data_IF_275199565388
#
_entry.id   IF_275199565388
#
_cell.length_a   1.000
_cell.length_b   1.000
_cell.length_c   1.000
_cell.angle_alpha   90.00
_cell.angle_beta   90.00
_cell.angle_gamma   90.00
#
_symmetry.space_group_name_H-M   'P 1'
#
loop_
_entity.id
_entity.type
_entity.pdbx_description
1 polymer ?
#
# COMPACT_ATOMS: atom_id res chain seq x y z
N UNK A 1 -19.64 -2.21 23.59
CA UNK A 1 -18.81 -2.56 23.29
C UNK A 1 -17.62 -3.65 24.13
N UNK A 2 -17.27 -4.35 23.94
CA UNK A 2 -16.22 -4.87 24.75
C UNK A 2 -14.73 -4.08 25.06
N UNK A 3 -14.69 -3.38 23.89
CA UNK A 3 -13.62 -2.82 24.07
C UNK A 3 -13.21 -1.50 24.86
N UNK A 4 -14.87 -1.15 25.44
CA UNK A 4 -14.68 0.26 26.26
C UNK A 4 -14.57 -0.17 27.97
N UNK A 5 -14.26 -1.55 27.91
CA UNK A 5 -13.31 -1.87 29.49
C UNK A 5 -11.75 -1.83 29.21
N UNK A 6 -11.05 -1.90 27.90
CA UNK A 6 -9.73 -1.73 27.47
C UNK A 6 -9.60 -0.19 27.56
N UNK A 7 -10.20 0.80 27.16
CA UNK A 7 -10.47 2.22 27.08
C UNK A 7 -11.31 2.96 28.09
N UNK A 8 -11.44 3.03 29.25
CA UNK A 8 -12.58 3.41 29.93
C UNK A 8 -12.59 5.19 29.81
N UNK A 9 -11.72 6.05 29.35
CA UNK A 9 -11.70 7.17 29.30
C UNK A 9 -12.15 7.17 27.62
N UNK A 10 -12.18 6.74 26.81
CA UNK A 10 -12.29 7.15 25.60
C UNK A 10 -13.70 7.53 24.88
N UNK A 11 -13.89 8.34 24.31
CA UNK A 11 -15.29 9.14 23.98
C UNK A 11 -15.12 7.89 22.81
N UNK A 12 -16.78 7.91 22.72
CA UNK A 12 -17.59 7.57 21.28
C UNK A 12 -18.15 8.11 20.43
N UNK A 13 -17.69 7.82 18.84
CA UNK A 13 -18.58 9.14 17.66
C UNK A 13 -19.30 7.97 16.87
N UNK A 14 -20.31 8.70 16.43
CA UNK A 14 -20.79 8.03 15.19
C UNK A 14 -20.80 8.63 14.02
N UNK A 15 -20.23 10.32 14.17
CA UNK A 15 -19.77 10.85 13.08
C UNK A 15 -18.60 11.66 13.18
N UNK A 16 -17.92 11.76 12.62
CA UNK A 16 -16.55 12.00 11.77
C UNK A 16 -16.30 13.85 12.60
N UNK A 17 -17.30 14.42 11.80
CA UNK A 17 -17.18 15.48 12.21
C UNK A 17 -17.50 16.28 13.75
N UNK A 18 -17.95 15.19 14.44
CA UNK A 18 -18.19 15.13 15.75
C UNK A 18 -17.10 14.96 16.40
N UNK A 19 -16.38 13.84 15.94
CA UNK A 19 -15.05 13.10 16.53
C UNK A 19 -13.82 14.26 16.10
N UNK A 20 -13.34 14.81 15.06
CA UNK A 20 -12.88 16.21 14.86
C UNK A 20 -13.25 17.45 15.42
N UNK A 21 -14.09 17.47 16.32
CA UNK A 21 -14.31 18.57 17.35
C UNK A 21 -14.48 18.48 18.60
N UNK A 22 -13.64 17.20 19.16
CA UNK A 22 -13.43 16.95 20.36
C UNK A 22 -12.56 18.06 21.05
N UNK A 23 -12.83 18.42 21.96
CA UNK A 23 -11.43 19.24 22.54
C UNK A 23 -10.50 18.51 22.98
N UNK A 24 -9.06 19.54 22.55
CA UNK A 24 -7.72 18.82 22.80
C UNK A 24 -7.13 17.87 21.85
N UNK A 25 -7.91 17.41 20.55
CA UNK A 25 -7.86 16.95 19.36
C UNK A 25 -6.51 17.21 19.18
N UNK A 26 -5.09 16.57 19.28
CA UNK A 26 -4.28 17.01 18.52
C UNK A 26 -3.80 15.99 16.69
N UNK A 27 -3.96 14.70 17.04
CA UNK A 27 -3.57 13.76 16.16
C UNK A 27 -4.97 12.55 16.01
N UNK A 28 -5.43 12.27 14.66
CA UNK A 28 -5.63 10.77 14.66
C UNK A 28 -5.17 9.73 13.42
N UNK A 29 -5.60 9.01 13.54
CA UNK A 29 -4.98 7.87 12.82
C UNK A 29 -6.25 7.31 11.87
N UNK A 30 -5.99 8.18 10.37
CA UNK A 30 -7.03 7.51 9.43
C UNK A 30 -6.80 6.07 9.25
N UNK A 31 -7.37 4.76 9.43
CA UNK A 31 -8.14 3.50 9.33
C UNK A 31 -9.38 3.16 9.23
N UNK A 32 -10.03 3.96 8.33
CA UNK A 32 -11.56 4.08 7.56
C UNK A 32 -11.36 3.10 6.44
N UNK A 33 -12.31 3.39 5.78
CA UNK A 33 -12.02 2.53 4.11
C UNK A 33 -11.46 3.53 3.23
N UNK A 34 -10.51 2.43 2.61
CA UNK A 34 -9.26 2.94 1.71
C UNK A 34 -9.90 3.98 0.53
N UNK A 35 -11.00 4.39 -0.04
CA UNK A 35 -11.52 5.51 -0.61
C UNK A 35 -11.34 6.56 -0.01
N UNK A 36 -11.44 6.87 1.42
CA UNK A 36 -12.27 7.61 2.52
C UNK A 36 -11.26 8.25 3.14
N UNK A 37 -10.13 7.86 2.70
CA UNK A 37 -8.27 8.59 3.32
C UNK A 37 -8.34 10.10 3.57
N UNK A 38 -8.26 9.79 1.74
CA UNK A 38 -8.06 11.24 1.43
C UNK A 38 -8.55 12.68 2.46
N UNK A 39 -10.30 12.42 1.70
CA UNK A 39 -11.60 13.37 2.28
C UNK A 39 -11.18 13.11 3.68
N UNK A 40 -11.33 12.45 4.82
CA UNK A 40 -11.48 12.16 6.00
C UNK A 40 -10.04 12.88 6.76
N UNK A 41 -8.66 12.40 5.90
CA UNK A 41 -7.30 13.69 6.31
C UNK A 41 -7.72 14.95 5.94
N UNK A 42 -8.10 15.35 4.88
CA UNK A 42 -8.20 16.80 4.41
C UNK A 42 -9.15 17.90 5.22
N UNK A 43 -10.20 17.19 5.96
CA UNK A 43 -11.19 17.71 7.23
C UNK A 43 -10.18 17.65 8.26
N UNK A 44 -9.60 16.94 8.68
CA UNK A 44 -8.39 17.41 10.01
C UNK A 44 -7.49 18.00 9.58
N UNK A 45 -6.76 18.36 8.48
CA UNK A 45 -5.96 18.76 8.04
C UNK A 45 -6.39 20.40 8.34
N UNK A 46 -7.55 20.40 7.56
CA UNK A 46 -8.26 21.91 7.80
C UNK A 46 -8.34 22.68 9.02
N UNK A 47 -8.30 21.40 10.34
CA UNK A 47 -8.50 22.30 11.45
C UNK A 47 -7.02 21.88 12.34
N UNK A 48 -5.97 22.00 11.38
CA UNK A 48 -4.35 21.61 12.26
C UNK A 48 -4.33 20.33 12.84
N UNK A 49 -5.09 19.27 12.81
CA UNK A 49 -5.17 18.08 13.26
C UNK A 49 -3.70 16.82 12.81
N UNK A 50 -2.78 16.64 13.27
CA UNK A 50 -2.26 15.89 12.47
C UNK A 50 -3.05 14.56 12.51
N UNK A 51 -2.16 13.93 10.92
CA UNK A 51 -3.09 12.40 10.42
C UNK A 51 -2.11 11.54 9.82
N UNK A 52 -1.80 10.45 10.80
CA UNK A 52 -1.24 8.98 10.45
C UNK A 52 -2.28 8.45 9.41
N UNK A 53 -2.18 8.34 8.03
CA UNK A 53 -3.49 7.68 7.32
C UNK A 53 -2.77 6.58 7.07
N UNK A 54 -3.47 5.56 6.93
CA UNK A 54 -3.21 3.74 6.74
C UNK A 54 -2.80 3.38 4.99
N UNK A 55 -2.21 2.72 4.66
CA UNK A 55 -1.91 2.60 2.88
C UNK A 55 -2.81 2.70 2.35
N UNK A 56 -2.51 3.56 1.30
CA UNK A 56 -2.80 4.20 -0.30
C UNK A 56 -3.79 5.53 0.53
N UNK A 57 -3.26 6.93 0.22
CA UNK A 57 -3.87 7.93 1.00
C UNK A 57 -5.38 8.16 0.28
N UNK A 58 -5.37 8.17 -0.94
CA UNK A 58 -6.25 8.54 -2.26
C UNK A 58 -6.67 7.37 -3.26
N UNK A 59 -7.77 7.50 -3.16
CA UNK A 59 -8.69 6.20 -3.92
C UNK A 59 -8.49 6.79 -5.60
N UNK A 60 -8.78 8.44 -5.79
CA UNK A 60 -8.74 9.11 -7.13
C UNK A 60 -7.31 9.61 -7.17
N UNK A 61 -7.34 10.49 -8.18
CA UNK A 61 -6.51 11.28 -8.33
C UNK A 61 -6.50 13.08 -8.08
N UNK A 62 -8.08 13.32 -8.17
CA UNK A 62 -8.61 14.26 -7.30
C UNK A 62 -8.26 14.58 -5.88
N UNK A 63 -8.56 13.53 -5.23
CA UNK A 63 -8.52 13.46 -3.89
C UNK A 63 -7.16 13.77 -3.18
N UNK A 64 -6.28 13.27 -4.50
CA UNK A 64 -4.56 13.46 -4.41
C UNK A 64 -4.29 14.87 -4.19
N UNK A 65 -5.17 15.58 -5.16
CA UNK A 65 -4.67 16.85 -5.28
C UNK A 65 -5.45 17.65 -4.44
N UNK A 66 -6.60 17.51 -4.27
CA UNK A 66 -6.96 17.87 -2.48
C UNK A 66 -6.24 17.69 -1.26
N UNK A 67 -5.59 16.59 -1.09
CA UNK A 67 -4.93 16.13 0.13
C UNK A 67 -3.59 16.98 0.67
N UNK A 68 -3.09 16.89 -1.09
CA UNK A 68 -1.80 17.68 -0.70
C UNK A 68 -2.20 19.38 -0.55
N UNK A 69 -2.65 19.87 -1.24
CA UNK A 69 -3.97 21.76 -0.96
C UNK A 69 -4.02 21.51 0.67
N UNK A 70 -4.65 20.76 1.13
CA UNK A 70 -4.63 20.90 2.54
C UNK A 70 -3.85 20.59 3.43
N UNK A 71 -2.21 19.56 3.11
CA UNK A 71 -1.62 19.83 4.07
C UNK A 71 -0.67 20.66 3.70
N UNK A 72 -0.62 21.53 2.24
CA UNK A 72 0.11 22.60 2.01
C UNK A 72 -0.35 23.69 2.79
N UNK A 73 -1.64 23.79 3.39
CA UNK A 73 -2.33 24.79 4.45
C UNK A 73 -2.37 24.84 5.62
N UNK A 74 -1.55 23.43 5.82
CA UNK A 74 -1.98 23.07 7.54
C UNK A 74 -0.70 23.53 8.45
N UNK A 75 -1.05 23.80 9.22
CA UNK A 75 0.12 23.86 9.81
C UNK A 75 0.80 21.89 10.49
N UNK A 76 -0.07 21.18 10.83
CA UNK A 76 -0.20 19.85 10.76
C UNK A 76 1.00 19.06 9.66
N UNK A 77 0.91 17.92 10.46
CA UNK A 77 2.08 17.33 10.04
C UNK A 77 0.94 15.97 9.53
N UNK A 78 1.01 15.32 7.98
CA UNK A 78 0.65 14.50 7.69
C UNK A 78 1.51 13.26 7.55
N UNK A 79 1.52 11.83 7.69
CA UNK A 79 2.11 10.86 7.39
C UNK A 79 1.50 9.82 6.91
N UNK A 80 1.72 9.30 5.84
CA UNK A 80 1.18 7.56 5.15
C UNK A 80 1.83 6.61 6.38
N UNK A 81 1.13 5.90 6.93
CA UNK A 81 1.39 4.73 7.46
C UNK A 81 2.13 3.44 6.57
N UNK A 82 2.90 3.58 5.69
CA UNK A 82 3.17 2.59 4.94
C UNK A 82 4.11 1.74 6.15
N UNK A 83 4.25 0.78 6.51
CA UNK A 83 4.91 0.32 7.66
C UNK A 83 5.99 -0.72 7.04
N UNK A 84 6.07 -1.23 5.62
CA UNK A 84 7.40 -2.19 5.26
C UNK A 84 8.26 -1.50 4.89
N UNK A 85 8.96 -0.15 4.20
CA UNK A 85 9.50 0.05 4.26
C UNK A 85 10.56 0.07 5.47
N UNK A 86 10.13 0.11 6.70
CA UNK A 86 10.29 -0.11 8.66
C UNK A 86 10.81 -1.67 8.81
N UNK A 87 10.82 -2.67 7.21
CA UNK A 87 10.78 -3.96 8.40
C UNK A 87 12.37 -4.03 7.72
N UNK A 88 12.61 -5.03 9.32
CA UNK A 88 13.82 -5.28 9.23
C UNK A 88 15.20 -5.40 8.18
N UNK A 89 14.65 -5.71 6.54
CA UNK A 89 15.38 -6.67 6.05
C UNK A 89 15.35 -5.23 5.18
N UNK A 90 14.40 -4.35 4.76
CA UNK A 90 14.07 -3.25 3.84
C UNK A 90 15.47 -2.56 4.46
N UNK A 91 15.07 -1.96 5.75
CA UNK A 91 16.00 -1.07 6.59
C UNK A 91 17.53 -1.77 6.02
N UNK A 92 17.96 -3.05 6.13
CA UNK A 92 19.35 -3.47 5.75
C UNK A 92 19.69 -3.31 4.16
N UNK A 93 18.37 -3.68 3.35
CA UNK A 93 18.84 -3.59 1.57
C UNK A 93 19.21 -1.84 1.83
N UNK A 94 18.25 -0.98 2.75
CA UNK A 94 18.81 0.78 2.25
C UNK A 94 19.93 1.07 3.03
N UNK A 95 20.50 0.33 4.06
CA UNK A 95 21.56 0.83 4.81
C UNK A 95 22.96 0.28 3.54
N UNK A 96 23.02 -1.42 3.08
CA UNK A 96 23.93 -1.31 2.40
C UNK A 96 23.92 -0.77 0.90
N UNK A 97 22.77 0.09 0.28
CA UNK A 97 22.65 0.38 -1.02
C UNK A 97 23.21 2.20 -0.94
N UNK A 98 22.84 2.22 0.54
CA UNK A 98 23.70 3.84 0.83
C UNK A 98 25.09 3.63 1.25
N UNK A 99 25.77 2.50 1.84
CA UNK A 99 27.19 2.47 1.51
C UNK A 99 27.27 2.51 0.03
N UNK A 100 27.00 2.99 -0.98
CA UNK A 100 27.37 2.87 -2.36
C UNK A 100 28.06 1.52 -3.15
N UNK A 101 28.11 0.53 -2.25
CA UNK A 101 29.00 -0.82 -2.90
C UNK A 101 27.75 -1.56 -3.70
N UNK A 102 26.84 -0.88 -3.95
CA UNK A 102 26.17 -1.80 -5.32
C UNK A 102 26.14 -0.62 -6.03
N UNK A 103 26.63 0.76 -6.40
CA UNK A 103 26.81 1.64 -7.38
C UNK A 103 25.40 2.28 -7.66
N UNK A 104 25.30 2.64 -9.04
CA UNK A 104 23.65 3.24 -8.71
C UNK A 104 23.05 1.84 -9.41
N UNK A 105 21.60 2.32 -9.07
CA UNK A 105 20.72 1.47 -8.86
C UNK A 105 19.94 1.47 -10.67
N UNK A 106 20.03 0.14 -11.13
CA UNK A 106 19.62 0.45 -13.02
C UNK A 106 17.81 -0.84 -12.87
N UNK A 107 17.36 -0.86 -11.94
CA UNK A 107 16.50 -1.98 -11.68
C UNK A 107 16.46 -2.29 -10.36
N UNK A 108 15.17 -2.12 -10.06
CA UNK A 108 14.50 -3.08 -8.94
C UNK A 108 13.34 -3.76 -9.02
N UNK A 109 12.80 -4.93 -7.67
CA UNK A 109 11.77 -5.71 -7.90
C UNK A 109 11.05 -5.62 -6.45
N UNK A 110 9.68 -5.80 -6.57
CA UNK A 110 9.14 -5.22 -5.34
C UNK A 110 7.48 -6.29 -5.43
N UNK A 111 7.43 -7.00 -4.44
CA UNK A 111 6.42 -8.15 -4.69
C UNK A 111 5.09 -7.46 -3.43
N UNK A 112 4.18 -7.84 -3.34
CA UNK A 112 3.43 -7.80 -2.40
C UNK A 112 2.32 -8.67 -2.94
N UNK A 113 2.72 -9.97 -1.99
CA UNK A 113 1.94 -11.15 -2.60
C UNK A 113 1.47 -11.79 -1.67
N UNK A 114 0.16 -11.65 -1.47
CA UNK A 114 -0.82 -11.92 -0.19
C UNK A 114 -2.10 -12.49 -0.57
N UNK A 115 -2.47 -14.07 -0.92
CA UNK A 115 -3.12 -14.48 -1.39
C UNK A 115 -4.32 -14.76 -0.12
N UNK A 116 -5.07 -14.39 -0.07
CA UNK A 116 -6.09 -14.81 1.26
C UNK A 116 -7.35 -15.61 0.72
N UNK A 117 -6.71 -16.70 1.82
CA UNK A 117 -8.33 -17.86 0.91
C UNK A 117 -8.90 -18.35 1.97
N UNK A 118 -10.27 -18.47 1.90
CA UNK A 118 -11.09 -19.31 3.00
C UNK A 118 -12.36 -18.56 3.67
N UNK A 119 -13.42 -19.12 4.21
CA UNK A 119 -14.61 -18.92 4.29
C UNK A 119 -14.96 -17.63 5.41
N UNK A 120 -14.18 -17.53 6.26
CA UNK A 120 -14.32 -16.77 7.92
C UNK A 120 -13.22 -15.17 7.92
N UNK A 121 -12.29 -14.99 7.23
CA UNK A 121 -11.33 -13.70 7.03
C UNK A 121 -11.80 -12.75 6.88
N UNK A 122 -12.71 -12.54 5.46
CA UNK A 122 -12.90 -11.74 4.79
C UNK A 122 -14.41 -11.43 4.58
N UNK A 123 -15.41 -12.17 4.94
CA UNK A 123 -16.85 -11.51 5.76
C UNK A 123 -16.36 -10.46 6.83
N UNK A 124 -15.24 -10.51 7.62
CA UNK A 124 -15.06 -9.57 8.42
C UNK A 124 -14.25 -8.09 7.69
N UNK A 125 -13.09 -8.45 6.49
CA UNK A 125 -12.93 -7.52 6.25
C UNK A 125 -13.63 -6.72 5.10
N UNK A 126 -14.36 -7.64 4.26
CA UNK A 126 -15.63 -6.94 3.44
C UNK A 126 -17.04 -7.05 3.75
N UNK A 127 -17.87 -6.65 4.92
CA UNK A 127 -18.65 -6.68 5.31
C UNK A 127 -19.94 -6.76 4.55
N UNK A 128 -20.14 -6.36 2.99
CA UNK A 128 -21.15 -6.38 2.32
C UNK A 128 -20.58 -6.50 0.90
N UNK A 129 -21.43 -7.23 0.05
CA UNK A 129 -21.43 -7.18 -1.52
C UNK A 129 -20.97 -6.11 -2.35
N UNK A 130 -20.87 -4.74 -1.80
CA UNK A 130 -20.73 -3.44 -2.39
C UNK A 130 -19.46 -2.90 -1.71
N UNK A 131 -18.47 -3.52 -0.68
CA UNK A 131 -17.59 -3.03 0.36
C UNK A 131 -16.52 -3.06 -1.15
N UNK A 132 -15.63 -1.64 -0.82
CA UNK A 132 -14.75 -0.94 -1.77
C UNK A 132 -13.73 -2.74 -2.10
N UNK A 133 -13.15 -3.33 -1.31
CA UNK A 133 -12.31 -4.03 -1.08
C UNK A 133 -12.66 -5.21 -1.76
N UNK A 134 -14.10 -5.84 -2.15
CA UNK A 134 -14.49 -6.19 -3.42
C UNK A 134 -14.12 -6.04 -4.61
N UNK A 135 -14.09 -4.98 -4.95
CA UNK A 135 -14.11 -4.30 -6.11
C UNK A 135 -12.51 -3.94 -6.55
N UNK A 136 -11.95 -3.49 -5.17
CA UNK A 136 -10.48 -3.18 -5.65
C UNK A 136 -9.84 -3.74 -6.83
N UNK A 137 -9.67 -3.10 -7.80
CA UNK A 137 -8.39 -3.75 -8.66
C UNK A 137 -6.45 -3.92 -7.91
N UNK A 138 -6.35 -5.48 -7.99
CA UNK A 138 -5.10 -5.86 -7.48
C UNK A 138 -4.20 -4.73 -7.72
N UNK A 139 -4.04 -3.59 -8.34
CA UNK A 139 -2.39 -3.14 -8.48
C UNK A 139 -3.14 -1.53 -7.98
N UNK A 140 -4.52 -1.29 -7.21
CA UNK A 140 -4.73 -0.28 -6.46
C UNK A 140 -3.68 -0.49 -5.28
N UNK A 141 -3.27 -1.29 -4.90
CA UNK A 141 -2.86 -1.48 -3.46
C UNK A 141 -1.08 -2.12 -3.74
N UNK A 142 -0.76 -1.42 -3.97
CA UNK A 142 1.25 -1.18 -4.59
C UNK A 142 1.58 -0.37 -3.56
N UNK A 143 2.03 -0.32 -2.67
CA UNK A 143 2.30 0.98 -1.29
C UNK A 143 3.24 -0.15 -0.90
N UNK A 144 2.79 -1.31 -0.32
CA UNK A 144 4.15 -2.78 0.08
C UNK A 144 4.72 -2.86 -0.75
N UNK A 145 4.37 -2.83 -2.06
CA UNK A 145 5.26 -3.47 -3.04
C UNK A 145 6.26 -2.16 -3.54
N UNK A 146 5.56 -1.08 -3.92
CA UNK A 146 6.61 0.02 -4.00
C UNK A 146 7.41 1.09 -3.32
N UNK A 147 6.88 1.10 -2.25
CA UNK A 147 7.38 2.16 -1.33
C UNK A 147 8.72 1.77 -0.68
N UNK A 148 8.89 0.55 -0.02
CA UNK A 148 10.06 0.18 -0.11
C UNK A 148 11.32 0.57 -0.81
N UNK A 149 11.24 0.37 -2.02
CA UNK A 149 11.74 0.57 -3.15
C UNK A 149 12.28 2.08 -3.27
N UNK A 150 11.30 2.83 -3.29
CA UNK A 150 11.52 4.21 -3.48
C UNK A 150 12.23 4.94 -2.01
N UNK A 151 12.17 4.23 -0.92
CA UNK A 151 12.55 4.33 0.39
C UNK A 151 14.17 3.95 0.36
N UNK A 152 14.40 2.83 -0.25
CA UNK A 152 15.73 2.41 0.01
C UNK A 152 16.46 2.97 -1.50
N UNK A 153 16.23 3.16 -2.28
CA UNK A 153 16.84 4.18 -3.49
C UNK A 153 16.97 5.54 -3.27
N UNK A 154 15.67 6.26 -2.80
CA UNK A 154 15.41 7.39 -2.90
C UNK A 154 14.61 8.22 -4.32
N UNK A 155 14.51 7.39 -4.96
CA UNK A 155 14.17 7.46 -6.46
C UNK A 155 12.75 7.54 -6.57
N UNK A 156 12.00 8.33 -7.25
CA UNK A 156 10.04 8.16 -7.38
C UNK A 156 10.42 7.78 -8.95
N UNK A 157 8.91 7.18 -9.04
CA UNK A 157 8.30 7.18 -10.45
C UNK A 157 7.80 8.37 -11.28
N UNK A 158 8.10 8.13 -12.45
CA UNK A 158 7.77 9.60 -13.26
C UNK A 158 6.82 8.97 -14.33
N UNK A 159 7.03 7.68 -14.84
CA UNK A 159 6.23 7.01 -15.95
C UNK A 159 5.63 5.46 -15.23
N UNK A 160 4.39 5.28 -15.82
CA UNK A 160 3.81 3.81 -15.23
C UNK A 160 2.98 3.03 -16.36
N UNK A 161 3.29 2.07 -16.46
CA UNK A 161 2.70 1.19 -17.43
C UNK A 161 2.47 -0.11 -16.64
N UNK A 162 1.06 -0.66 -17.09
CA UNK A 162 0.91 -2.17 -16.61
C UNK A 162 -0.33 -3.44 -17.33
N UNK A 163 0.60 -4.33 -16.86
CA UNK A 163 -0.06 -5.52 -17.87
C UNK A 163 -0.99 -6.46 -16.59
N UNK A 164 -2.06 -6.36 -16.97
CA UNK A 164 -3.18 -7.47 -16.06
C UNK A 164 -2.67 -9.15 -16.01
N UNK A 165 -3.08 -9.20 -14.50
CA UNK A 165 -2.76 -10.73 -14.71
C UNK A 165 -3.68 -11.40 -13.92
N UNK A 166 -4.97 -11.93 -14.83
CA UNK A 166 -5.76 -12.51 -14.29
C UNK A 166 -5.87 -14.06 -14.37
N UNK A 167 -6.72 -14.75 -14.01
CA UNK A 167 -7.52 -15.72 -13.81
C UNK A 167 -9.35 -16.46 -13.37
N UNK A 168 -9.50 -16.66 -14.81
CA UNK A 168 -10.94 -16.42 -14.47
C UNK A 168 -11.90 -17.68 -13.75
N UNK A 169 -12.79 -17.48 -12.96
CA UNK A 169 -13.37 -18.14 -12.19
C UNK A 169 -13.82 -19.18 -13.17
N UNK A 170 -13.45 -20.41 -13.08
CA UNK A 170 -14.57 -21.44 -13.58
C UNK A 170 -15.25 -22.43 -12.53
N UNK A 171 -16.44 -22.87 -12.99
CA UNK A 171 -17.58 -23.66 -11.68
C UNK A 171 -15.76 -25.02 -11.40
N UNK A 172 -15.08 -25.35 -12.29
CA UNK A 172 -14.26 -26.63 -12.04
C UNK A 172 -12.71 -25.92 -11.66
N UNK A 173 -12.44 -24.46 -11.50
CA UNK A 173 -11.45 -23.67 -10.88
C UNK A 173 -11.62 -23.29 -9.97
N UNK A 174 -12.64 -23.39 -8.72
CA UNK A 174 -12.96 -23.02 -8.05
C UNK A 174 -12.21 -23.04 -6.54
N UNK A 175 -11.10 -22.09 -5.89
CA UNK A 175 -10.32 -22.33 -5.11
C UNK A 175 -11.30 -21.92 -3.64
N UNK A 176 -12.06 -21.70 -4.00
CA UNK A 176 -12.96 -20.98 -2.37
C UNK A 176 -12.31 -19.65 -1.73
N UNK A 177 -11.80 -19.24 -3.10
CA UNK A 177 -11.12 -17.79 -3.27
C UNK A 177 -12.42 -16.96 -3.16
N UNK A 178 -13.32 -16.59 -1.59
CA UNK A 178 -13.02 -15.50 -1.41
C UNK A 178 -13.68 -13.95 -2.34
N UNK A 179 -12.83 -13.48 -3.01
CA UNK A 179 -13.10 -12.28 -4.11
C UNK A 179 -13.56 -12.80 -5.30
N UNK A 180 -14.98 -13.31 -5.22
CA UNK A 180 -15.88 -14.11 -6.18
C UNK A 180 -16.15 -12.95 -7.58
N UNK A 181 -15.60 -11.96 -7.72
CA UNK A 181 -16.21 -11.07 -8.55
C UNK A 181 -15.20 -10.56 -9.42
N UNK A 182 -14.08 -10.76 -9.14
CA UNK A 182 -12.91 -9.93 -9.95
C UNK A 182 -11.98 -10.87 -10.29
N UNK A 183 -11.59 -11.15 -11.60
CA UNK A 183 -11.28 -12.20 -12.26
C UNK A 183 -9.65 -11.55 -12.04
N UNK A 184 -9.13 -10.72 -11.80
CA UNK A 184 -7.85 -9.69 -11.08
C UNK A 184 -6.87 -10.38 -10.37
N UNK A 185 -5.64 -11.14 -10.86
CA UNK A 185 -4.92 -12.25 -9.63
C UNK A 185 -3.62 -10.86 -9.23
N UNK A 186 -3.74 -10.48 -9.95
CA UNK A 186 -2.54 -9.01 -10.07
C UNK A 186 -1.98 -8.07 -11.31
N UNK A 187 -1.24 -7.23 -11.47
CA UNK A 187 -0.80 -6.86 -12.62
C UNK A 187 0.53 -6.51 -12.03
N UNK A 188 1.32 -6.67 -13.24
CA UNK A 188 2.81 -6.43 -13.57
C UNK A 188 3.08 -5.04 -13.50
N UNK A 189 3.51 -4.14 -13.17
CA UNK A 189 4.01 -2.47 -13.37
C UNK A 189 5.02 -2.31 -13.71
N UNK A 190 5.20 -1.82 -14.16
CA UNK A 190 6.72 -1.00 -14.83
C UNK A 190 6.53 0.60 -14.35
N UNK A 191 7.15 0.65 -13.38
CA UNK A 191 7.69 2.13 -13.17
C UNK A 191 9.10 2.89 -13.82
N UNK A 192 8.78 3.54 -14.74
CA UNK A 192 9.72 4.42 -14.91
C UNK A 192 10.14 5.43 -14.51
N UNK A 193 11.44 5.75 -13.70
CA UNK A 193 11.80 6.45 -12.44
C UNK A 193 12.74 7.49 -12.95
N UNK A 194 12.77 8.53 -12.33
CA UNK A 194 13.56 10.13 -12.19
C UNK A 194 15.01 10.07 -13.07
N UNK A 195 15.89 8.95 -12.29
CA UNK A 195 16.85 8.46 -12.66
C UNK A 195 17.34 7.81 -13.80
N UNK A 196 16.42 6.78 -14.34
CA UNK A 196 16.14 6.17 -15.22
C UNK A 196 16.52 4.75 -15.21
N UNK A 197 16.51 4.35 -14.27
CA UNK A 197 15.98 3.04 -13.07
C UNK A 197 14.81 2.69 -13.41
N UNK A 198 14.60 1.59 -13.85
CA UNK A 198 13.65 0.72 -14.30
C UNK A 198 12.94 -0.02 -12.86
N UNK A 199 11.32 -0.08 -11.79
CA UNK A 199 11.54 -0.93 -11.06
C UNK A 199 9.90 -1.69 -11.64
N UNK A 200 10.17 -2.80 -11.82
CA UNK A 200 9.06 -4.15 -11.54
C UNK A 200 7.77 -4.13 -10.31
N UNK A 201 7.22 -4.19 -9.90
CA UNK A 201 6.04 -4.10 -9.33
C UNK A 201 5.04 -5.02 -9.61
N UNK A 202 4.84 -6.22 -8.15
CA UNK A 202 3.74 -6.66 -8.12
C UNK A 202 3.06 -6.10 -7.38
N UNK A 203 1.66 -5.55 -7.40
CA UNK A 203 1.13 -4.97 -5.99
C UNK A 203 0.22 -5.84 -5.18
N UNK A 204 -0.92 -5.85 -4.60
CA UNK A 204 -1.73 -7.14 -3.85
C UNK A 204 -1.73 -8.23 -4.38
N UNK A 205 -1.12 -9.20 -4.81
CA UNK A 205 -1.13 -10.37 -5.41
C UNK A 205 -1.99 -11.29 -4.88
N UNK A 206 -2.68 -12.15 -5.53
CA UNK A 206 -3.31 -13.50 -5.50
C UNK A 206 -2.47 -14.86 -6.33
N UNK A 207 -1.74 -15.02 -6.51
CA UNK A 207 -0.91 -15.91 -6.76
C UNK A 207 0.11 -16.22 -6.20
N UNK A 208 0.41 -18.12 -6.38
CA UNK A 208 1.88 -18.17 -5.19
C UNK A 208 1.46 -18.45 -3.91
N UNK A 209 2.12 -18.69 -3.14
CA UNK A 209 2.14 -18.10 -1.65
C UNK A 209 2.53 -16.71 -0.56
N UNK A 210 1.77 -16.37 0.27
CA UNK A 210 2.50 -15.04 0.76
C UNK A 210 3.66 -14.93 1.28
N UNK A 211 3.99 -14.06 0.53
CA UNK A 211 5.60 -13.44 0.36
C UNK A 211 5.50 -12.08 0.04
N UNK A 212 6.56 -11.21 0.79
CA UNK A 212 7.45 -10.00 0.60
C UNK A 212 8.42 -9.97 0.23
N UNK A 213 8.73 -9.57 -0.81
CA UNK A 213 9.80 -10.04 -1.93
C UNK A 213 10.47 -8.34 -2.58
N UNK A 214 11.68 -8.00 -2.44
CA UNK A 214 12.56 -7.06 -2.88
C UNK A 214 13.63 -7.38 -3.61
N UNK A 215 14.34 -7.12 -4.74
CA UNK A 215 15.51 -7.21 -5.05
C UNK A 215 16.06 -5.64 -5.89
N UNK A 216 17.23 -5.24 -5.61
CA UNK A 216 17.67 -3.99 -5.75
C UNK A 216 19.29 -4.71 -6.51
N UNK A 217 19.12 -4.19 -7.69
CA UNK A 217 19.98 -4.06 -8.91
C UNK A 217 20.88 -3.10 -9.15
N UNK A 218 21.67 -3.07 -8.75
CA UNK A 218 22.92 -1.82 -8.90
C UNK A 218 24.31 -1.86 -9.97
N UNK A 219 24.82 -1.28 -10.42
CA UNK A 219 25.82 -1.34 -11.39
C UNK A 219 26.93 -2.34 -11.13
N UNK A 220 27.30 -2.41 -9.61
CA UNK A 220 27.81 -3.46 -8.96
C UNK A 220 27.60 -4.57 -8.81
N UNK A 221 26.44 -4.89 -8.05
CA UNK A 221 25.97 -5.93 -7.63
C UNK A 221 24.55 -5.62 -7.41
N UNK A 222 24.17 -6.44 -6.37
CA UNK A 222 22.66 -7.01 -6.15
C UNK A 222 22.46 -6.98 -4.45
N UNK A 223 21.11 -6.81 -3.88
CA UNK A 223 20.86 -7.40 -2.89
C UNK A 223 19.47 -7.12 -2.90
N UNK A 224 19.20 -8.94 -2.02
CA UNK A 224 17.61 -9.48 -2.27
C UNK A 224 17.26 -9.77 -1.14
N UNK A 225 16.00 -9.78 -0.22
CA UNK A 225 15.34 -10.57 0.53
C UNK A 225 14.86 -12.04 -0.07
N UNK A 226 15.23 -13.22 0.76
CA UNK A 226 15.38 -15.26 -0.03
C UNK A 226 13.84 -15.23 0.00
N UNK A 227 12.89 -15.32 -0.95
CA UNK A 227 11.76 -16.23 -1.58
C UNK A 227 11.78 -17.32 -0.69
N UNK A 228 10.55 -17.22 0.81
CA UNK A 228 10.53 -18.39 1.70
C UNK A 228 11.03 -18.65 2.49
N UNK A 229 12.14 -17.59 3.22
CA UNK A 229 12.97 -17.54 4.34
C UNK A 229 13.03 -15.25 4.13
N UNK A 230 12.32 -14.83 4.46
CA UNK A 230 12.22 -13.48 4.12
C UNK A 230 13.10 -12.78 4.93
N UNK A 231 13.43 -13.49 6.16
CA UNK A 231 14.12 -12.88 7.40
C UNK A 231 15.60 -13.05 6.87
N UNK A 232 15.93 -13.62 5.62
CA UNK A 232 17.24 -13.92 5.25
C UNK A 232 17.38 -12.64 4.13
N UNK A 233 18.32 -12.10 3.52
CA UNK A 233 19.00 -11.66 2.86
C UNK A 233 20.15 -12.04 2.21
N UNK A 234 20.63 -12.05 1.01
CA UNK A 234 21.54 -11.96 0.08
C UNK A 234 22.15 -10.68 -0.70
N UNK A 235 23.20 -10.55 -0.67
CA UNK A 235 24.33 -9.39 -1.34
C UNK A 235 24.88 -9.91 -2.13
N UNK A 236 24.57 -10.09 -3.33
CA UNK A 236 26.15 -10.42 -4.30
C UNK A 236 26.50 -9.61 -5.30
N UNK A 237 28.03 -9.86 -5.50
CA UNK A 237 28.91 -9.05 -6.44
C UNK A 237 28.87 -9.57 -7.87
N UNK A 238 29.06 -8.44 -8.96
CA UNK A 238 29.18 -9.18 -10.40
C UNK A 238 31.01 -9.23 -10.12
N UNK A 239 31.31 -10.43 -10.61
CA UNK A 239 32.85 -11.32 -10.82
C UNK A 239 34.45 -10.14 -10.51
N UNK A 240 33.94 -9.02 -11.04
CA UNK A 240 34.82 -8.14 -11.39
C UNK A 240 34.56 -6.85 -10.16
N UNK A 241 33.48 -7.16 -9.52
CA UNK A 241 33.93 -6.12 -8.56
C UNK A 241 33.82 -6.55 -6.87
N UNK A 242 34.04 -7.91 -6.74
CA UNK A 242 33.86 -8.81 -5.27
C UNK A 242 34.59 -7.66 -4.55
N UNK A 243 34.46 -7.44 -3.14
CA UNK A 243 35.54 -6.43 -2.49
C UNK A 243 36.15 -7.40 -1.84
N UNK A 244 37.43 -6.91 -1.55
CA UNK A 244 38.21 -7.43 -0.62
C UNK A 244 37.79 -7.92 0.22
N UNK A 245 37.69 -9.75 1.07
CA UNK A 245 37.53 -10.09 1.94
C UNK A 245 35.50 -10.74 2.17
N UNK A 246 35.09 -10.39 0.62
CA UNK A 246 34.12 -10.92 0.49
C UNK A 246 33.96 -11.92 -0.57
N UNK A 247 32.78 -12.01 0.03
CA UNK A 247 32.59 -13.37 -1.34
C UNK A 247 31.50 -13.05 -2.05
N UNK A 248 31.30 -13.70 -3.78
CA UNK A 248 30.32 -13.14 -5.03
C UNK A 248 29.13 -13.34 -4.28
N UNK A 249 28.82 -14.33 -3.11
CA UNK A 249 27.27 -14.35 -2.39
C UNK A 249 27.60 -14.11 -1.77
N UNK A 250 26.83 -13.30 -0.40
CA UNK A 250 26.77 -12.98 0.99
C UNK A 250 25.38 -13.18 1.39
N UNK A 251 25.26 -14.03 2.46
CA UNK A 251 23.56 -14.62 2.63
C UNK A 251 24.00 -14.37 4.37
N UNK A 252 23.16 -13.68 4.50
CA UNK A 252 22.76 -13.31 6.24
C UNK A 252 21.40 -12.94 7.03
N UNK A 253 21.04 -13.11 7.76
CA UNK A 253 19.94 -12.85 8.56
C UNK A 253 20.78 -11.17 9.06
N UNK A 254 19.66 -9.74 8.90
CA UNK A 254 20.28 -8.85 9.68
C UNK A 254 19.75 -8.32 11.02
N UNK A 255 20.63 -7.72 12.07
CA UNK A 255 20.13 -7.27 13.31
C UNK A 255 19.57 -5.69 13.34
N UNK A 256 19.38 -5.51 14.42
CA UNK A 256 18.95 -4.34 14.65
C UNK A 256 19.87 -3.58 14.94
N UNK A 257 20.44 -2.17 14.82
CA UNK A 257 21.34 -1.33 15.07
C UNK A 257 20.19 -0.41 15.92
N UNK A 258 19.32 -0.70 16.64
CA UNK A 258 18.54 0.28 17.15
C UNK A 258 18.20 0.35 18.40
N UNK A 259 18.19 1.60 19.30
CA UNK A 259 17.71 1.67 20.92
C UNK A 259 16.66 0.56 20.82
N UNK A 260 15.52 1.03 20.23
CA UNK A 260 14.11 0.41 20.56
C UNK A 260 14.47 -0.63 19.92
N UNK A 261 15.36 -1.80 19.80
CA UNK A 261 15.00 -2.75 19.45
C UNK A 261 13.99 -3.68 20.05
N UNK A 262 13.97 -4.35 20.91
CA UNK A 262 13.27 -4.95 21.57
C UNK A 262 12.06 -4.62 21.63
N UNK A 263 11.52 -3.42 20.99
CA UNK A 263 10.20 -3.04 20.84
C UNK A 263 9.63 -3.37 19.41
N UNK A 264 10.23 -2.95 18.93
CA UNK A 264 10.42 -3.50 17.20
C UNK A 264 10.13 -5.03 16.91
N UNK A 265 11.05 -5.61 17.73
CA UNK A 265 10.75 -7.20 17.88
C UNK A 265 9.75 -7.80 18.29
N UNK A 266 9.21 -7.24 19.02
CA UNK A 266 7.43 -7.43 19.57
C UNK A 266 6.21 -7.23 18.91
N UNK A 267 6.49 -6.17 17.90
CA UNK A 267 5.52 -5.58 16.43
C UNK A 267 5.59 -6.51 15.87
N UNK A 268 4.08 -6.42 15.29
CA UNK A 268 3.66 -6.83 14.00
C UNK A 268 4.68 -6.23 12.65
N UNK A 269 4.32 -7.04 11.48
CA UNK A 269 5.33 -6.78 10.34
C UNK A 269 6.71 -6.74 10.58
N UNK A 270 7.77 -7.73 11.32
CA UNK A 270 8.66 -7.32 11.72
C UNK A 270 9.12 -6.38 11.93
N UNK A 271 8.73 -5.46 12.73
CA UNK A 271 9.19 -4.00 13.34
C UNK A 271 8.50 -3.16 12.44
N UNK A 272 8.20 -2.72 11.21
CA UNK A 272 7.24 -1.74 10.87
C UNK A 272 6.26 -1.06 11.35
N UNK A 273 5.32 -1.87 12.31
CA UNK A 273 4.35 -1.18 12.99
C UNK A 273 4.56 -0.43 13.96
N UNK A 274 5.91 -0.77 14.35
CA UNK A 274 6.41 0.32 15.64
C UNK A 274 7.03 1.33 15.37
N UNK A 275 7.66 1.50 14.26
CA UNK A 275 8.49 2.75 13.50
C UNK A 275 7.36 3.24 12.91
N UNK A 276 6.63 3.42 12.38
CA UNK A 276 5.63 3.76 11.55
C UNK A 276 4.98 4.94 12.50
N UNK A 277 4.38 4.19 14.02
CA UNK A 277 3.63 4.93 14.97
C UNK A 277 5.03 6.27 15.63
N UNK A 278 5.87 5.38 15.62
CA UNK A 278 7.07 6.14 16.45
C UNK A 278 7.31 7.50 15.74
N UNK A 279 7.85 7.66 14.36
CA UNK A 279 7.98 8.06 13.44
C UNK A 279 6.95 9.69 13.30
N UNK A 280 6.28 8.90 13.32
CA UNK A 280 4.78 10.07 13.31
C UNK A 280 5.24 11.02 14.51
N UNK A 281 4.76 10.18 15.79
CA UNK A 281 5.15 11.19 17.04
C UNK A 281 6.64 12.14 17.12
N UNK A 282 7.40 11.17 16.93
CA UNK A 282 8.57 11.78 16.53
C UNK A 282 8.41 13.38 15.82
N UNK A 283 8.10 12.91 14.66
CA UNK A 283 7.84 14.45 13.52
C UNK A 283 6.96 15.42 14.21
N UNK A 284 6.14 15.15 15.05
CA UNK A 284 4.95 15.86 15.74
C UNK A 284 5.90 16.63 16.66
N UNK A 285 6.81 15.99 17.79
CA UNK A 285 7.46 16.98 19.13
C UNK A 285 8.83 17.31 18.42
N UNK A 286 9.23 17.26 17.35
CA UNK A 286 10.27 17.96 16.65
C UNK A 286 10.02 18.86 15.60
N UNK A 287 8.75 18.66 15.55
CA UNK A 287 8.32 19.61 13.91
C UNK A 287 8.85 19.64 12.91
N UNK A 288 8.90 18.41 12.36
CA UNK A 288 9.63 18.03 11.26
C UNK A 288 8.69 17.22 10.15
N UNK A 289 8.99 17.97 8.79
CA UNK A 289 8.61 16.49 8.11
C UNK A 289 8.82 15.37 7.71
N UNK A 290 7.67 13.97 8.05
CA UNK A 290 7.85 13.00 7.72
C UNK A 290 8.51 12.35 6.44
N UNK A 291 9.60 11.28 6.21
CA UNK A 291 10.27 10.58 4.95
C UNK A 291 8.78 10.24 4.50
N UNK A 292 7.47 9.91 4.79
CA UNK A 292 6.46 9.46 3.93
C UNK A 292 5.23 10.74 4.22
N UNK A 293 5.83 11.60 3.81
CA UNK A 293 4.63 12.90 3.75
C UNK A 293 3.60 12.87 2.68
N UNK A 294 3.12 13.55 1.82
CA UNK A 294 1.97 14.01 1.51
C UNK A 294 2.11 13.83 0.01
N UNK A 295 3.28 13.88 -0.15
CA UNK A 295 3.92 14.30 -1.80
C UNK A 295 4.30 12.12 -1.90
N UNK A 296 4.97 11.72 -1.05
CA UNK A 296 5.59 10.16 -1.06
C UNK A 296 3.85 9.76 -1.16
N UNK A 297 2.81 9.77 -0.76
CA UNK A 297 1.73 8.80 -0.38
C UNK A 297 1.26 9.18 -1.19
N UNK A 298 1.26 10.71 -2.02
CA UNK A 298 0.15 10.61 -3.26
C UNK A 298 0.77 10.10 -4.35
N UNK A 299 1.77 10.59 -4.61
CA UNK A 299 2.45 10.12 -5.68
C UNK A 299 2.57 8.62 -6.01
N UNK A 300 2.64 7.65 -4.23
CA UNK A 300 2.02 5.96 -4.70
C UNK A 300 0.93 5.94 -5.12
N UNK A 301 -0.10 6.64 -4.62
CA UNK A 301 -1.81 6.63 -4.92
C UNK A 301 -2.01 7.00 -6.24
N UNK A 302 -0.92 7.58 -7.00
CA UNK A 302 -1.22 8.16 -8.45
C UNK A 302 -0.94 6.71 -8.70
N UNK A 303 0.72 6.26 -9.00
CA UNK A 303 0.88 4.89 -9.26
C UNK A 303 0.39 3.69 -9.33
N UNK A 304 -0.60 3.96 -8.55
CA UNK A 304 -1.60 2.85 -9.05
C UNK A 304 -2.76 3.06 -9.70
N UNK A 305 -3.04 3.96 -9.15
CA UNK A 305 -4.38 4.66 -10.03
C UNK A 305 -4.47 4.76 -11.61
N UNK A 306 -2.85 5.44 -11.74
CA UNK A 306 -2.64 5.33 -13.56
C UNK A 306 -2.14 3.93 -14.40
N UNK A 307 -1.07 3.21 -13.17
CA UNK A 307 -1.30 1.63 -13.54
C UNK A 307 -2.79 0.88 -13.54
N UNK A 308 -3.93 1.30 -12.91
CA UNK A 308 -5.04 0.59 -13.24
C UNK A 308 -4.98 0.79 -14.86
N UNK A 309 -5.59 2.23 -14.77
CA UNK A 309 -5.93 2.71 -16.27
C UNK A 309 -5.44 2.09 -17.52
N UNK A 310 -3.40 2.23 -17.68
CA UNK A 310 -3.02 1.08 -18.00
C UNK A 310 -3.15 0.28 -18.43
N UNK A 311 -3.79 -0.85 -17.13
CA UNK A 311 -3.89 -2.26 -17.35
C UNK A 311 -5.29 -2.10 -18.25
N UNK A 312 -6.30 -1.54 -17.90
CA UNK A 312 -7.55 -1.18 -18.59
C UNK A 312 -7.46 -0.97 -20.05
N UNK A 313 -5.76 -0.98 -20.42
CA UNK A 313 -6.17 -0.25 -21.79
C UNK A 313 -4.25 -1.09 -22.25
N UNK A 314 -3.93 -2.42 -21.53
CA UNK A 314 -3.17 -3.39 -21.95
C UNK A 314 -1.97 -2.61 -21.94
N UNK A 315 -1.55 -1.55 -21.03
CA UNK A 315 0.13 -1.43 -20.91
C UNK A 315 0.16 0.33 -21.67
N UNK A 316 -0.68 0.71 -22.13
CA UNK A 316 -0.60 2.16 -22.51
C UNK A 316 -0.12 2.89 -21.40
N UNK A 317 1.32 3.95 -21.37
CA UNK A 317 2.15 4.20 -20.21
C UNK A 317 1.75 5.73 -20.10
N UNK A 318 1.54 6.06 -18.81
CA UNK A 318 0.96 7.18 -18.46
C UNK A 318 2.35 7.97 -17.49
N UNK A 319 2.50 9.14 -17.98
CA UNK A 319 3.24 9.97 -16.46
C UNK A 319 2.43 10.31 -15.32
N UNK A 320 3.34 10.36 -14.69
CA UNK A 320 3.09 10.51 -12.92
C UNK A 320 3.42 12.02 -12.89
N UNK A 321 2.13 12.07 -12.62
CA UNK A 321 2.62 13.91 -11.86
C UNK A 321 3.59 14.49 -10.89
N UNK A 322 4.06 15.00 -10.67
CA UNK A 322 4.71 15.14 -9.84
C UNK A 322 3.83 16.73 -9.14
N UNK A 323 3.30 15.92 -7.56
CA UNK A 323 2.27 16.54 -6.83
C UNK A 323 2.96 17.75 -6.21
N UNK A 324 4.27 17.87 -5.96
CA UNK A 324 5.14 19.45 -5.58
C UNK A 324 5.10 20.25 -6.35
N UNK A 325 4.53 20.05 -7.60
CA UNK A 325 4.04 21.35 -8.49
C UNK A 325 2.75 21.74 -8.44
N UNK A 326 1.93 22.62 -8.46
CA UNK A 326 0.43 23.05 -9.00
C UNK A 326 0.41 22.95 -10.22
N UNK A 327 0.83 23.40 -11.49
CA UNK A 327 0.90 22.52 -12.32
C UNK A 327 0.71 21.35 -13.30
N UNK A 328 1.41 20.73 -12.10
CA UNK A 328 1.02 19.41 -12.51
C UNK A 328 -0.14 18.64 -12.28
N UNK A 329 -0.71 19.12 -10.65
CA UNK A 329 -1.76 18.38 -10.56
C UNK A 329 -2.92 18.96 -10.33
N UNK A 330 -2.97 20.40 -10.58
CA UNK A 330 -4.33 21.13 -11.16
C UNK A 330 -4.96 20.73 -12.63
N UNK A 331 -4.04 19.57 -13.72
CA UNK A 331 -4.62 18.85 -14.60
C UNK A 331 -5.53 17.41 -14.23
N UNK A 332 -5.81 17.37 -13.00
CA UNK A 332 -5.85 15.86 -12.28
C UNK A 332 -6.95 16.88 -11.00
N UNK A 333 -7.36 17.93 -10.81
CA UNK A 333 -8.28 18.12 -9.91
C UNK A 333 -9.98 17.70 -9.89
N UNK A 334 -10.32 17.35 -10.90
CA UNK A 334 -11.44 16.79 -11.68
C UNK A 334 -11.39 15.73 -11.75
N UNK A 335 -10.88 15.16 -12.03
CA UNK A 335 -10.11 13.44 -12.22
C UNK A 335 -10.74 12.16 -11.15
N UNK A 336 -12.08 12.36 -10.39
CA UNK A 336 -13.01 11.77 -10.16
C UNK A 336 -13.19 10.07 -10.11
N UNK A 337 -12.61 9.64 -11.13
CA UNK A 337 -12.37 8.29 -11.82
C UNK A 337 -12.23 6.96 -10.84
N UNK A 338 -13.24 6.26 -11.09
CA UNK A 338 -12.94 5.27 -9.44
C UNK A 338 -13.18 3.61 -9.66
N UNK A 339 -13.01 2.64 -9.55
CA UNK A 339 -13.42 0.96 -9.91
C UNK A 339 -14.06 0.70 -8.62
N UNK A 340 -14.17 1.50 -7.26
CA UNK A 340 -14.74 1.36 -6.22
C UNK A 340 -16.02 2.18 -6.08
N UNK A 341 -16.61 1.32 -5.30
CA UNK A 341 -17.88 1.41 -4.50
C UNK A 341 -17.92 2.43 -3.97
N UNK A 342 -18.84 3.80 -3.63
CA UNK A 342 -18.57 4.40 -2.31
C UNK A 342 -19.17 3.98 -1.48
N UNK A 343 -18.66 4.54 -0.39
CA UNK A 343 -19.82 4.02 1.18
C UNK A 343 -21.59 4.33 1.57
N UNK A 344 -21.82 4.89 0.39
CA UNK A 344 -22.91 5.26 0.23
C UNK A 344 -23.32 4.27 -0.92
N UNK A 345 -22.82 3.22 -1.28
CA UNK A 345 -23.16 2.39 -2.30
C UNK A 345 -23.05 2.84 -3.85
N UNK A 346 -22.90 4.34 -4.05
CA UNK A 346 -22.91 4.62 -5.42
C UNK A 346 -21.69 4.04 -6.29
N UNK A 347 -22.03 3.58 -7.60
CA UNK A 347 -21.61 2.98 -8.42
C UNK A 347 -20.19 3.07 -8.67
N UNK A 348 -18.64 2.49 -9.25
CA UNK A 348 -17.56 3.10 -9.53
C UNK A 348 -17.94 3.24 -11.10
N UNK A 349 -17.56 4.83 -11.73
CA UNK A 349 -17.35 5.20 -12.89
C UNK A 349 -16.55 4.57 -14.46
N UNK A 350 -15.46 3.97 -13.30
CA UNK A 350 -14.54 3.11 -14.52
C UNK A 350 -14.55 1.48 -14.11
N UNK A 351 -14.44 0.48 -14.89
CA UNK A 351 -14.44 -0.97 -14.84
C UNK A 351 -13.37 -1.61 -14.02
N UNK A 352 -13.51 -2.02 -12.63
CA UNK A 352 -12.68 -2.42 -11.75
C UNK A 352 -11.33 -3.63 -12.55
N UNK A 353 -11.78 -4.25 -14.17
CA UNK A 353 -10.85 -5.33 -14.80
C UNK A 353 -11.16 -4.81 -15.95
N UNK A 354 -10.07 -5.08 -16.77
CA UNK A 354 -10.64 -5.39 -18.38
C UNK A 354 -11.05 -6.01 -19.36
N UNK A 355 -11.41 -7.72 -18.24
CA UNK A 355 -11.91 -9.04 -18.50
C UNK A 355 -13.77 -8.18 -17.90
N UNK A 356 -14.20 -7.52 -18.36
CA UNK A 356 -15.69 -7.12 -18.41
C UNK A 356 -16.48 -8.15 -18.87
N UNK A 357 -16.04 -8.80 -19.33
CA UNK A 357 -17.15 -10.49 -19.70
C UNK A 357 -17.09 -11.73 -18.72
N UNK A 358 -16.22 -11.19 -17.65
CA UNK A 358 -16.53 -12.47 -16.48
C UNK A 358 -17.65 -11.76 -15.40
N UNK A 359 -18.85 -12.36 -15.48
CA UNK A 359 -20.33 -12.17 -14.89
C UNK A 359 -20.00 -13.31 -14.15
N UNK A 360 -20.21 -13.24 -12.54
CA UNK A 360 -20.55 -14.38 -11.82
C UNK A 360 -21.47 -15.00 -11.76
N UNK A 361 -22.19 -16.33 -11.70
CA UNK A 361 -23.35 -16.62 -12.36
C UNK A 361 -23.97 -16.39 -10.72
N UNK A 362 -24.82 -16.78 -10.98
CA UNK A 362 -26.63 -16.25 -10.42
C UNK A 362 -26.22 -17.51 -9.00
N UNK A 363 -25.53 -18.48 -9.58
CA UNK A 363 -25.40 -19.54 -8.70
C UNK A 363 -24.18 -19.19 -7.70
N UNK A 364 -23.30 -19.42 -8.62
CA UNK A 364 -21.95 -18.85 -7.08
C UNK A 364 -22.45 -17.07 -6.64
N UNK A 365 -23.30 -16.45 -6.83
CA UNK A 365 -23.84 -15.23 -6.10
C UNK A 365 -24.49 -15.58 -4.84
N UNK A 366 -25.29 -16.77 -5.18
CA UNK A 366 -25.96 -17.13 -4.18
C UNK A 366 -25.29 -18.12 -3.00
N UNK A 367 -24.54 -19.17 -3.23
CA UNK A 367 -23.13 -19.51 -2.63
C UNK A 367 -22.16 -18.75 -1.80
N UNK A 368 -22.38 -17.43 -2.62
CA UNK A 368 -21.77 -15.85 -1.34
C UNK A 368 -22.52 -15.97 -0.56
N UNK A 369 -23.98 -15.43 -1.12
CA UNK A 369 -24.70 -14.83 -0.08
C UNK A 369 -25.10 -15.83 1.35
N UNK A 370 -25.04 -16.99 1.40
CA UNK A 370 -25.65 -18.32 2.05
C UNK A 370 -23.88 -18.37 3.22
N UNK A 371 -22.65 -18.13 2.03
CA UNK A 371 -21.39 -18.71 2.88
C UNK A 371 -21.35 -17.07 4.17
N UNK A 372 -21.60 -15.84 3.54
CA UNK A 372 -21.63 -14.62 4.50
C UNK A 372 -22.61 -15.05 5.26
N UNK A 373 -23.95 -15.21 4.96
CA UNK A 373 -25.11 -15.49 6.39
C UNK A 373 -24.57 -16.21 6.85
N UNK A 374 -24.28 -17.22 6.80
CA UNK A 374 -23.35 -18.21 7.82
C UNK A 374 -22.28 -17.66 8.68
N UNK A 375 -21.26 -16.69 8.45
CA UNK A 375 -20.60 -16.18 8.90
C UNK A 375 -21.13 -15.22 9.87
N UNK A 376 -22.01 -14.52 9.38
CA UNK A 376 -22.94 -13.09 10.19
C UNK A 376 -23.36 -13.54 11.65
N UNK A 377 -24.14 -15.08 11.01
CA UNK A 377 -25.27 -15.71 12.53
C UNK A 377 -23.94 -16.37 13.22
N UNK A 378 -22.47 -16.67 12.87
CA UNK A 378 -21.62 -17.39 13.88
C UNK A 378 -21.08 -16.15 14.15
N UNK A 379 -20.80 -14.86 13.39
CA UNK A 379 -20.52 -13.66 15.01
C UNK A 379 -21.18 -13.19 15.67
N UNK A 380 -22.57 -13.08 15.39
CA UNK A 380 -23.38 -12.68 16.48
C UNK A 380 -23.79 -13.47 17.35
N UNK A 381 -23.28 -14.40 17.37
CA UNK A 381 -23.88 -15.80 18.11
C UNK A 381 -22.54 -15.76 19.76
N UNK A 382 -21.35 -15.10 19.08
CA UNK A 382 -19.72 -14.64 19.78
C UNK A 382 -19.92 -13.35 20.63
#
# INVERSE_FOLDING_TARGET
CSESARFPNAGAYNNFDDFINHEGLEAIVVANYFHEHAPYAVKALNKNIHVLSECTPAGTMGDAVALVRAAEKSEAIYMLAENYPYMKFNQEMRRVYQSGVLGKVLYAEGEYNHPIWGDGYTSELCPNSKHWRYHMPRVYYITHALAPLCYITGVMPKRVSAFPISYPHTKENFMGDLYWRLPDRSAMVSCFNEDGSVFRVFGWSQFGAHDNTYRICGSIGQIENVRGDTERITLRFNDSFIPEGMKENNSYYPEWNLEDKDLAEKAGHGGGDFFTVKNFTDCIRTNTQPQFDVYFGTTLSAVAILAHKSALEYGVPYDVPNFRKEEDRVKYENDFDTPLYGSDGTPPTIPSTELSEYIPTAESMAEYDEAYAKFIAKRNAK
#
